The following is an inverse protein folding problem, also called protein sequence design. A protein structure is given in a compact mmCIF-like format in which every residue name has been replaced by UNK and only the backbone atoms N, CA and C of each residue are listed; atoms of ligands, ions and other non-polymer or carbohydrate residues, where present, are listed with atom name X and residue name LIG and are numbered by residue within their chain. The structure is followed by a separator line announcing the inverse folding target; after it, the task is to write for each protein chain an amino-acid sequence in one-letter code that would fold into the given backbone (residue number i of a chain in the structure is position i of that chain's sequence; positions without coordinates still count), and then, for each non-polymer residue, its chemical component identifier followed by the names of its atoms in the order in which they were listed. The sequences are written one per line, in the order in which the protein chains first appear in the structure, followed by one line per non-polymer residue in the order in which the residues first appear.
data_IF_622056315202
#
_entry.id   IF_622056315202
#
_cell.length_a   1.000
_cell.length_b   1.000
_cell.length_c   1.000
_cell.angle_alpha   90.00
_cell.angle_beta   90.00
_cell.angle_gamma   90.00
#
_symmetry.space_group_name_H-M   'P 1'
#
loop_
_entity.id
_entity.type
_entity.pdbx_description
1 polymer ?
#
# COMPACT_ATOMS: atom_id res chain seq x y z
N UNK A 1 53.17 31.86 27.33
CA UNK A 1 51.99 32.02 28.09
C UNK A 1 51.04 32.68 27.34
N UNK A 2 51.28 33.45 26.19
CA UNK A 2 49.66 34.10 25.19
C UNK A 2 49.11 33.00 24.59
N UNK A 3 49.66 32.06 24.17
CA UNK A 3 48.58 30.99 23.29
C UNK A 3 47.47 30.14 24.30
N UNK A 4 47.57 30.34 25.53
CA UNK A 4 46.63 29.43 26.02
C UNK A 4 44.91 30.66 26.26
N UNK A 5 45.71 31.66 26.24
CA UNK A 5 44.39 32.60 26.98
C UNK A 5 43.49 33.23 25.10
N UNK A 6 44.00 32.80 24.16
CA UNK A 6 43.36 32.99 22.60
C UNK A 6 42.24 32.11 22.98
N UNK A 7 42.79 30.69 23.13
CA UNK A 7 41.92 29.39 22.92
C UNK A 7 40.92 29.58 23.71
N UNK A 8 40.83 30.20 25.30
CA UNK A 8 39.19 30.47 25.92
C UNK A 8 38.76 30.93 25.76
N UNK A 9 38.83 32.38 25.15
CA UNK A 9 38.03 33.23 24.29
C UNK A 9 37.19 33.04 23.68
N UNK A 10 37.97 32.17 21.99
CA UNK A 10 37.04 31.55 21.07
C UNK A 10 36.83 30.30 21.26
N UNK A 11 37.03 29.52 22.01
CA UNK A 11 36.56 27.91 21.63
C UNK A 11 34.63 28.14 21.83
N UNK A 12 33.96 28.78 22.91
CA UNK A 12 32.76 28.64 22.45
C UNK A 12 32.14 28.66 21.14
N UNK A 13 33.12 29.63 20.48
CA UNK A 13 32.28 29.91 18.97
C UNK A 13 32.63 28.90 18.02
N UNK A 14 33.61 28.28 18.41
CA UNK A 14 34.60 27.35 17.38
C UNK A 14 33.41 26.25 17.57
N UNK A 15 33.13 25.59 19.20
CA UNK A 15 32.27 24.57 19.13
C UNK A 15 30.56 24.87 18.84
N UNK A 16 30.13 26.10 18.65
CA UNK A 16 28.96 26.91 18.12
C UNK A 16 28.72 26.43 16.67
N UNK A 17 30.03 26.45 15.82
CA UNK A 17 30.09 26.81 14.44
C UNK A 17 30.34 25.09 14.12
N UNK A 18 30.70 24.44 14.28
CA UNK A 18 30.72 23.25 14.50
C UNK A 18 29.79 22.13 14.03
N UNK A 19 29.08 22.62 15.88
CA UNK A 19 27.62 21.90 15.80
C UNK A 19 26.46 22.62 14.28
N UNK A 20 26.92 23.84 14.48
CA UNK A 20 25.76 24.30 13.17
C UNK A 20 25.86 23.28 11.69
N UNK A 21 27.76 23.40 11.58
CA UNK A 21 28.07 22.76 10.12
C UNK A 21 27.34 21.37 10.01
N UNK A 22 27.51 20.63 11.26
CA UNK A 22 27.20 19.22 11.61
C UNK A 22 25.10 19.06 11.35
N UNK A 23 24.88 20.12 11.92
CA UNK A 23 23.59 19.93 11.68
C UNK A 23 22.71 20.39 10.11
N UNK A 24 23.62 21.71 9.84
CA UNK A 24 23.21 21.57 7.87
C UNK A 24 23.45 20.06 7.60
N UNK A 25 24.54 19.67 7.82
CA UNK A 25 25.10 18.24 6.82
C UNK A 25 24.11 17.69 7.03
N UNK A 26 23.27 17.31 8.21
CA UNK A 26 22.56 16.20 8.92
C UNK A 26 20.94 16.20 7.86
N UNK A 27 20.91 17.95 8.15
CA UNK A 27 19.85 18.71 7.62
C UNK A 27 19.37 18.28 6.20
N UNK A 28 20.67 18.31 5.19
CA UNK A 28 20.75 18.38 3.64
C UNK A 28 19.95 17.10 3.17
N UNK A 29 20.60 15.37 3.40
CA UNK A 29 19.58 14.51 2.95
C UNK A 29 18.44 14.55 3.05
N UNK A 30 17.82 15.03 4.41
CA UNK A 30 16.45 14.88 4.81
C UNK A 30 15.51 16.35 3.57
N UNK A 31 15.97 17.28 4.21
CA UNK A 31 15.12 18.30 3.16
C UNK A 31 15.42 18.25 1.87
N UNK A 32 16.56 17.46 1.08
CA UNK A 32 16.28 17.02 -0.52
C UNK A 32 15.27 15.68 -0.64
N UNK A 33 15.49 14.71 0.50
CA UNK A 33 14.16 13.88 0.07
C UNK A 33 13.14 13.60 0.35
N UNK A 34 12.61 14.96 1.36
CA UNK A 34 11.75 15.57 1.58
C UNK A 34 10.92 16.38 -0.13
N UNK A 35 11.94 17.09 -0.43
CA UNK A 35 11.38 17.95 -1.80
C UNK A 35 10.93 17.20 -2.74
N UNK A 36 12.15 16.25 -3.09
CA UNK A 36 11.97 15.38 -4.41
C UNK A 36 10.83 14.44 -4.00
N UNK A 37 10.03 13.96 -2.71
CA UNK A 37 8.93 13.61 -2.40
C UNK A 37 7.62 14.05 -2.36
N UNK A 38 7.62 15.31 -2.67
CA UNK A 38 6.43 16.21 -2.61
C UNK A 38 5.26 15.84 -3.58
N UNK A 39 6.39 15.75 -5.13
CA UNK A 39 4.73 15.03 -6.03
C UNK A 39 3.86 13.76 -5.43
N UNK A 40 4.81 12.81 -4.79
CA UNK A 40 4.17 12.00 -4.14
C UNK A 40 3.20 12.03 -3.26
N UNK A 41 3.22 13.02 -1.83
CA UNK A 41 1.97 13.59 -1.31
C UNK A 41 0.84 14.03 -2.16
N UNK A 42 0.56 14.91 -3.08
CA UNK A 42 -0.22 15.13 -4.08
C UNK A 42 -0.94 13.86 -4.50
N UNK A 43 -0.05 13.16 -5.11
CA UNK A 43 -0.68 12.10 -5.80
C UNK A 43 -1.55 11.24 -4.48
N UNK A 44 -0.97 10.94 -3.79
CA UNK A 44 -1.85 10.21 -2.86
C UNK A 44 -2.87 10.55 -2.04
N UNK A 45 -2.73 12.26 -1.87
CA UNK A 45 -3.72 13.21 -1.52
C UNK A 45 -4.87 13.10 -2.78
N UNK A 46 -5.08 13.11 -4.09
CA UNK A 46 -5.60 12.63 -5.11
C UNK A 46 -6.55 11.27 -5.16
N UNK A 47 -5.78 10.23 -4.82
CA UNK A 47 -6.04 9.14 -4.89
C UNK A 47 -6.72 8.48 -3.37
N UNK A 48 -6.71 9.15 -2.22
CA UNK A 48 -7.10 9.23 -0.56
C UNK A 48 -8.85 9.58 -1.24
N UNK A 49 -8.99 11.25 -1.95
CA UNK A 49 -9.78 11.69 -2.71
C UNK A 49 -10.88 11.11 -3.47
N UNK A 50 -10.25 10.28 -3.80
CA UNK A 50 -10.60 9.28 -5.56
C UNK A 50 -11.07 10.42 -6.24
N UNK A 51 -9.97 11.10 -7.28
CA UNK A 51 -9.54 12.46 -7.93
C UNK A 51 -8.95 11.65 -8.86
N UNK A 52 -8.92 11.91 -10.45
CA UNK A 52 -8.07 11.09 -11.74
C UNK A 52 -7.04 12.10 -11.17
N UNK A 53 -6.03 10.58 -11.29
CA UNK A 53 -4.65 11.10 -11.33
C UNK A 53 -3.81 11.17 -12.73
N UNK A 54 -2.96 12.51 -12.83
CA UNK A 54 -2.63 12.13 -14.46
C UNK A 54 -1.51 11.46 -14.44
N UNK A 55 -1.26 11.29 -15.83
CA UNK A 55 0.03 10.69 -16.03
C UNK A 55 1.16 10.90 -15.70
N UNK A 56 1.12 12.36 -16.36
CA UNK A 56 2.65 13.44 -15.87
C UNK A 56 2.32 13.48 -14.51
N UNK A 57 1.71 13.45 -13.38
CA UNK A 57 1.86 13.25 -12.20
C UNK A 57 2.35 12.56 -11.49
N UNK A 58 1.62 11.50 -11.77
CA UNK A 58 2.18 10.16 -11.16
C UNK A 58 3.95 9.64 -11.77
N UNK A 59 4.32 9.98 -13.12
CA UNK A 59 5.77 9.81 -13.65
C UNK A 59 6.33 11.11 -12.90
N UNK A 60 5.99 12.24 -12.30
CA UNK A 60 6.99 13.03 -11.55
C UNK A 60 7.11 12.25 -9.97
N UNK A 61 5.57 11.86 -9.81
CA UNK A 61 5.79 10.65 -8.24
C UNK A 61 6.92 10.19 -8.10
N UNK A 62 6.98 9.22 -9.33
CA UNK A 62 7.77 7.66 -9.04
C UNK A 62 8.86 8.41 -9.14
N UNK A 63 9.28 9.43 -10.24
CA UNK A 63 10.78 9.98 -10.33
C UNK A 63 11.57 10.60 -9.18
N UNK A 64 10.36 11.41 -8.75
CA UNK A 64 10.74 12.35 -7.09
C UNK A 64 10.86 10.86 -6.11
N UNK A 65 10.15 10.00 -5.98
CA UNK A 65 10.32 9.18 -4.76
C UNK A 65 11.45 8.26 -5.65
N UNK A 66 12.24 7.66 -6.54
CA UNK A 66 13.40 7.53 -7.08
C UNK A 66 14.01 7.93 -6.92
N UNK A 67 14.59 9.39 -7.06
CA UNK A 67 15.32 10.19 -6.27
C UNK A 67 15.60 10.79 -4.67
N UNK A 68 14.50 10.48 -4.04
CA UNK A 68 14.43 10.81 -2.71
C UNK A 68 15.19 9.49 -2.13
N UNK A 69 14.93 8.31 -2.43
CA UNK A 69 15.36 6.60 -2.28
C UNK A 69 16.94 6.88 -1.83
N UNK A 70 17.63 7.55 -2.98
CA UNK A 70 19.42 7.39 -2.86
C UNK A 70 19.84 8.37 -1.75
N UNK A 71 18.45 9.05 -0.69
CA UNK A 71 19.40 9.97 -0.02
C UNK A 71 19.06 8.99 1.40
N UNK A 72 18.42 7.69 1.45
CA UNK A 72 18.52 6.80 2.80
C UNK A 72 17.80 7.21 4.18
N UNK A 73 17.08 8.27 4.06
CA UNK A 73 16.16 8.89 4.94
C UNK A 73 14.76 8.30 4.69
N UNK A 74 14.13 8.00 5.39
CA UNK A 74 12.72 7.60 5.74
C UNK A 74 12.03 6.09 4.55
N UNK A 75 13.27 5.22 4.53
CA UNK A 75 12.97 4.44 3.44
C UNK A 75 11.88 3.30 3.59
N UNK A 76 11.54 3.12 4.49
CA UNK A 76 9.73 2.68 4.61
C UNK A 76 8.63 3.33 3.88
N UNK A 77 8.81 4.74 4.34
CA UNK A 77 7.68 5.13 3.48
C UNK A 77 7.99 5.35 2.36
N UNK A 78 9.02 5.81 1.97
CA UNK A 78 9.39 5.78 0.48
C UNK A 78 9.10 4.74 -0.75
N UNK A 79 9.88 3.61 -0.23
CA UNK A 79 9.35 2.47 -1.12
C UNK A 79 7.89 1.64 -0.77
N UNK A 80 7.22 2.19 0.35
CA UNK A 80 6.44 2.05 0.34
C UNK A 80 4.80 2.58 -0.60
N UNK A 81 5.10 4.57 -0.82
CA UNK A 81 4.72 5.17 -1.95
C UNK A 81 5.45 4.65 -3.26
N UNK A 82 6.30 3.95 -3.46
CA UNK A 82 6.80 3.68 -4.46
C UNK A 82 6.30 2.40 -5.45
N UNK A 83 6.34 1.25 -4.35
CA UNK A 83 5.40 0.28 -5.26
C UNK A 83 4.41 0.39 -4.86
N UNK A 84 3.30 1.17 -4.15
CA UNK A 84 2.16 1.67 -4.37
C UNK A 84 1.38 2.29 -5.97
N UNK A 85 3.05 3.13 -6.04
CA UNK A 85 2.85 3.80 -7.70
C UNK A 85 2.99 3.27 -8.71
N UNK A 86 3.89 2.26 -8.55
CA UNK A 86 4.42 1.77 -9.56
C UNK A 86 3.37 0.30 -10.19
N UNK A 87 2.79 -0.11 -9.34
CA UNK A 87 1.20 -1.02 -9.61
C UNK A 87 0.80 -0.05 -9.76
N UNK A 88 0.00 1.50 -9.66
CA UNK A 88 -1.14 2.15 -10.15
C UNK A 88 -0.67 2.36 -11.35
N UNK A 89 0.80 2.23 -12.08
CA UNK A 89 0.94 2.71 -13.46
C UNK A 89 1.24 1.29 -13.87
N UNK A 90 1.62 0.26 -13.93
CA UNK A 90 1.41 -0.69 -14.32
C UNK A 90 -0.15 -1.12 -14.88
N UNK A 91 -1.36 -1.39 -13.92
CA UNK A 91 -2.54 -1.30 -14.25
C UNK A 91 -3.09 -0.17 -15.43
N UNK A 92 -2.48 1.22 -15.21
CA UNK A 92 -3.01 2.42 -15.93
C UNK A 92 -2.57 1.97 -17.58
N UNK A 93 -1.41 1.59 -17.98
CA UNK A 93 -0.61 1.79 -18.86
C UNK A 93 0.12 -0.06 -19.05
N UNK A 94 -0.56 -1.07 -19.47
CA UNK A 94 -0.34 -2.46 -19.87
C UNK A 94 0.76 -2.20 -21.42
N UNK A 95 2.22 -2.68 -20.76
CA UNK A 95 3.16 -2.73 -22.22
C UNK A 95 3.70 -4.03 -21.93
N UNK A 96 4.38 -4.10 -22.74
CA UNK A 96 5.28 -5.60 -22.63
C UNK A 96 6.44 -5.53 -21.44
N UNK A 97 6.77 -4.88 -20.71
CA UNK A 97 7.54 -4.91 -19.88
C UNK A 97 6.63 -5.18 -18.89
N UNK A 98 5.37 -5.31 -18.41
CA UNK A 98 4.65 -5.49 -16.68
C UNK A 98 5.33 -6.74 -16.30
N UNK A 99 5.62 -7.72 -16.46
CA UNK A 99 6.38 -8.47 -15.57
C UNK A 99 7.59 -8.14 -14.59
N UNK A 100 8.38 -7.43 -15.68
CA UNK A 100 9.23 -6.54 -15.10
C UNK A 100 9.02 -5.43 -13.68
N UNK A 101 7.87 -4.67 -13.98
CA UNK A 101 7.73 -3.87 -13.16
C UNK A 101 6.92 -4.19 -12.11
N UNK A 102 6.10 -5.07 -12.11
CA UNK A 102 5.46 -6.01 -10.96
C UNK A 102 6.55 -6.24 -10.33
N UNK A 103 7.76 -6.81 -10.75
CA UNK A 103 8.82 -7.56 -9.97
C UNK A 103 9.46 -6.15 -9.55
N UNK A 104 9.52 -5.28 -10.14
CA UNK A 104 10.56 -4.00 -9.12
C UNK A 104 9.33 -3.29 -8.23
N UNK A 105 8.20 -3.28 -8.72
CA UNK A 105 6.95 -2.91 -7.50
C UNK A 105 7.08 -4.30 -5.97
N UNK A 106 7.39 -5.43 -6.37
CA UNK A 106 7.75 -6.16 -5.61
C UNK A 106 8.99 -6.18 -4.69
N UNK A 107 10.22 -5.77 -5.07
CA UNK A 107 10.98 -5.93 -4.41
C UNK A 107 11.30 -4.37 -3.57
N UNK A 108 10.65 -3.80 -4.69
CA UNK A 108 10.28 -2.17 -3.81
C UNK A 108 9.62 -2.53 -2.18
N UNK A 109 8.35 -3.35 -2.16
CA UNK A 109 7.68 -3.50 -1.27
C UNK A 109 8.05 -4.34 -0.18
N UNK A 110 8.98 -5.67 -0.55
CA UNK A 110 9.79 -6.15 0.08
C UNK A 110 10.78 -5.12 1.07
N UNK A 111 11.48 -3.91 0.38
CA UNK A 111 12.47 -2.80 1.07
C UNK A 111 11.18 -2.58 2.12
N UNK A 112 10.34 -2.07 1.48
CA UNK A 112 9.14 -1.04 2.73
C UNK A 112 9.14 -2.25 3.91
N UNK A 113 8.69 -3.93 3.56
CA UNK A 113 8.69 -4.14 4.86
C UNK A 113 9.86 -4.68 5.70
N UNK A 114 11.09 -4.67 5.22
CA UNK A 114 12.59 -5.14 6.09
C UNK A 114 12.28 -3.99 7.41
N UNK A 115 11.74 -2.84 6.86
CA UNK A 115 11.78 -1.47 7.68
C UNK A 115 10.12 -1.20 8.71
N UNK A 116 9.36 -1.97 7.97
CA UNK A 116 7.48 -1.98 9.05
C UNK A 116 6.95 -3.43 8.90
N UNK A 117 7.96 -4.22 9.06
CA UNK A 117 6.92 -5.71 9.23
C UNK A 117 5.61 -6.41 9.46
N UNK A 118 5.35 -4.94 10.27
CA UNK A 118 3.83 -5.43 10.73
C UNK A 118 2.58 -4.45 10.25
N UNK A 119 2.77 -4.11 9.09
CA UNK A 119 2.36 -2.94 8.01
C UNK A 119 1.30 -4.04 7.49
N UNK A 120 0.07 -3.74 7.80
CA UNK A 120 -0.80 -4.68 6.58
C UNK A 120 -1.26 -4.55 5.42
N UNK A 121 -0.75 -3.08 4.80
CA UNK A 121 -1.01 -2.83 3.89
C UNK A 121 -0.18 -3.05 2.44
N UNK A 122 1.23 -3.08 3.28
CA UNK A 122 2.05 -3.52 2.67
C UNK A 122 2.31 -5.15 2.03
N UNK A 123 1.76 -5.72 3.64
CA UNK A 123 1.61 -6.86 3.35
C UNK A 123 0.35 -7.27 2.33
N UNK A 124 -0.66 -6.71 2.67
CA UNK A 124 -1.66 -6.95 1.28
C UNK A 124 -1.00 -6.86 -0.32
N UNK A 125 0.08 -5.67 -0.17
CA UNK A 125 0.22 -5.30 -1.27
C UNK A 125 1.41 -6.35 -2.20
N UNK A 126 2.21 -6.99 -0.98
CA UNK A 126 2.89 -7.83 -1.45
C UNK A 126 2.34 -9.36 -1.82
N UNK A 127 1.07 -9.81 -1.25
CA UNK A 127 -0.18 -10.77 -1.77
C UNK A 127 -0.56 -10.31 -3.27
N UNK A 128 -1.29 -9.34 -3.48
CA UNK A 128 -1.40 -8.38 -5.31
C UNK A 128 -0.28 -8.78 -5.88
N UNK A 129 0.80 -8.67 -5.83
CA UNK A 129 1.73 -8.75 -6.45
C UNK A 129 2.55 -9.93 -7.11
N UNK A 130 2.83 -10.72 -5.66
CA UNK A 130 2.95 -12.00 -5.80
C UNK A 130 2.19 -12.84 -6.46
N UNK A 131 0.95 -12.37 -6.07
CA UNK A 131 -0.40 -13.20 -7.03
C UNK A 131 -0.54 -12.95 -8.61
N UNK A 132 -0.26 -11.77 -8.66
CA UNK A 132 -0.15 -11.45 -10.23
C UNK A 132 1.28 -11.67 -11.24
N UNK A 133 2.35 -12.19 -10.46
CA UNK A 133 3.44 -12.82 -11.15
C UNK A 133 3.19 -14.66 -10.78
N UNK A 134 2.83 -14.84 -9.70
CA UNK A 134 3.02 -16.38 -10.02
C UNK A 134 1.67 -17.31 -9.55
N UNK A 135 0.72 -16.49 -9.47
CA UNK A 135 -0.52 -17.11 -9.05
C UNK A 135 -0.96 -17.14 -8.24
N UNK A 136 -1.62 -18.32 -7.20
CA UNK A 136 -2.14 -18.78 -5.97
C UNK A 136 -0.65 -19.45 -5.36
N UNK A 137 0.31 -19.25 -5.14
CA UNK A 137 1.51 -19.56 -4.57
C UNK A 137 1.77 -19.55 -3.16
N UNK A 138 2.49 -20.18 -2.44
CA UNK A 138 3.00 -20.60 -1.29
C UNK A 138 3.29 -19.17 -0.38
N UNK A 139 3.91 -18.04 -1.31
CA UNK A 139 4.19 -16.87 -1.10
C UNK A 139 3.12 -16.10 -0.90
N UNK A 140 1.87 -16.17 -2.20
CA UNK A 140 0.92 -15.71 -2.13
C UNK A 140 0.19 -15.29 -0.59
N UNK A 141 0.00 -17.06 -0.48
CA UNK A 141 -0.54 -17.39 0.91
C UNK A 141 -0.41 -16.88 2.03
N UNK A 142 1.39 -17.14 2.11
CA UNK A 142 1.97 -16.63 3.64
C UNK A 142 1.81 -15.41 3.67
N UNK A 143 1.89 -14.56 2.68
CA UNK A 143 1.71 -12.77 2.75
C UNK A 143 0.02 -12.51 3.24
N UNK A 144 -0.92 -13.16 2.04
CA UNK A 144 -2.25 -12.84 2.65
C UNK A 144 -2.56 -13.40 4.41
N UNK A 145 -1.65 -14.15 4.98
CA UNK A 145 -1.99 -14.55 6.11
C UNK A 145 -1.61 -13.29 7.38
N UNK A 146 0.52 -13.28 6.91
CA UNK A 146 0.66 -12.06 7.42
C UNK A 146 -0.59 -10.31 7.25
N UNK A 147 -0.90 -10.43 6.31
CA UNK A 147 -2.19 -9.27 6.09
C UNK A 147 -2.90 -9.06 7.13
N UNK A 148 -3.86 -10.48 7.26
CA UNK A 148 -5.00 -10.78 7.91
C UNK A 148 -4.49 -10.43 9.39
N UNK A 149 -3.30 -10.91 9.93
CA UNK A 149 -2.90 -10.64 11.06
C UNK A 149 -2.18 -9.55 11.69
N UNK A 150 -1.95 -8.59 10.68
CA UNK A 150 -1.71 -7.30 11.14
C UNK A 150 -2.77 -6.59 10.73
N UNK A 151 -3.56 -6.66 10.10
CA UNK A 151 -4.62 -5.59 10.19
C UNK A 151 -6.04 -6.00 9.82
N UNK A 152 -6.84 -6.94 10.88
CA UNK A 152 -8.00 -7.76 10.59
C UNK A 152 -9.16 -6.94 9.98
N UNK A 153 -9.41 -5.47 10.97
CA UNK A 153 -10.33 -4.74 10.98
C UNK A 153 -10.11 -3.29 9.49
N UNK A 154 -9.11 -3.70 9.45
CA UNK A 154 -9.05 -2.76 8.04
C UNK A 154 -10.20 -2.79 6.42
N UNK A 155 -10.28 -1.48 7.02
CA UNK A 155 -11.77 -1.59 5.54
C UNK A 155 -11.30 -1.88 4.40
N UNK A 156 -10.23 -1.15 4.14
CA UNK A 156 -9.99 -0.15 2.80
C UNK A 156 -8.83 -1.34 2.15
N UNK A 157 -8.64 -2.91 3.20
CA UNK A 157 -8.15 -3.93 2.74
C UNK A 157 -9.18 -5.17 2.80
N UNK A 158 -10.34 -4.79 2.91
CA UNK A 158 -10.99 -6.15 2.99
C UNK A 158 -11.67 -6.07 1.19
N UNK A 159 -11.91 -5.38 0.47
CA UNK A 159 -11.79 -5.53 -1.13
C UNK A 159 -10.89 -6.34 -2.01
N UNK A 160 -9.78 -6.56 -1.58
CA UNK A 160 -8.49 -7.13 -2.32
C UNK A 160 -8.75 -8.55 -1.51
N UNK A 161 -8.52 -8.32 -0.35
CA UNK A 161 -8.44 -10.11 0.44
C UNK A 161 -9.83 -10.80 0.71
N UNK A 162 -10.77 -10.30 0.50
CA UNK A 162 -12.15 -11.18 0.43
C UNK A 162 -12.19 -11.36 -1.22
N UNK A 163 -12.00 -10.64 -1.96
CA UNK A 163 -12.03 -11.26 -3.85
C UNK A 163 -11.15 -11.99 -3.92
N UNK A 164 -9.74 -11.73 -3.37
CA UNK A 164 -8.97 -13.00 -3.40
C UNK A 164 -9.05 -14.55 -3.23
N UNK A 165 -9.77 -14.16 -1.42
CA UNK A 165 -9.96 -15.52 -0.40
C UNK A 165 -11.14 -16.05 -1.08
N UNK A 166 -12.64 -16.04 -1.62
CA UNK A 166 -13.03 -16.00 -2.48
C UNK A 166 -12.93 -16.82 -3.72
N UNK A 167 -12.12 -16.29 -4.62
CA UNK A 167 -11.96 -16.93 -5.71
C UNK A 167 -10.97 -17.74 -5.43
N UNK A 168 -10.12 -18.13 -4.45
CA UNK A 168 -9.14 -19.32 -4.61
C UNK A 168 -9.54 -20.17 -3.20
N UNK A 169 -10.79 -20.06 -3.02
CA UNK A 169 -11.50 -20.70 -1.70
C UNK A 169 -11.29 -21.98 -1.45
N UNK A 170 -10.80 -22.99 -2.32
CA UNK A 170 -11.04 -24.36 -2.11
C UNK A 170 -9.61 -24.59 -2.03
N UNK A 171 -8.41 -23.61 -2.49
CA UNK A 171 -7.27 -23.87 -2.39
C UNK A 171 -6.70 -23.17 -1.08
N UNK A 172 -7.54 -22.32 -0.15
CA UNK A 172 -7.25 -21.99 1.42
C UNK A 172 -6.44 -22.85 2.17
N UNK A 173 -5.94 -22.48 2.59
CA UNK A 173 -6.01 -23.41 4.38
C UNK A 173 -7.03 -23.10 5.28
N UNK A 174 -7.38 -23.48 5.93
CA UNK A 174 -8.61 -23.90 7.09
C UNK A 174 -8.40 -22.34 7.48
N UNK A 175 -7.02 -22.16 8.27
CA UNK A 175 -7.21 -20.94 9.16
C UNK A 175 -7.23 -19.61 8.36
N UNK A 176 -6.57 -19.15 6.61
CA UNK A 176 -7.14 -18.73 6.05
C UNK A 176 -8.92 -18.29 5.42
N UNK A 177 -8.93 -19.37 5.38
CA UNK A 177 -10.62 -19.75 5.21
C UNK A 177 -11.48 -19.20 6.55
N UNK A 178 -11.37 -18.95 8.05
CA UNK A 178 -11.83 -18.53 9.02
C UNK A 178 -11.73 -16.95 9.08
N UNK A 179 -10.43 -16.65 8.80
CA UNK A 179 -9.64 -15.07 8.63
C UNK A 179 -11.00 -13.99 7.49
N UNK A 180 -11.22 -15.09 6.84
CA UNK A 180 -12.39 -14.51 5.34
C UNK A 180 -13.25 -14.52 6.23
N UNK A 181 -14.07 -15.53 6.83
CA UNK A 181 -15.36 -15.51 7.53
C UNK A 181 -14.95 -14.36 8.65
N UNK A 182 -14.43 -13.98 9.23
CA UNK A 182 -14.13 -12.78 10.12
C UNK A 182 -14.38 -11.74 9.26
N UNK A 183 -13.86 -11.22 8.27
CA UNK A 183 -14.04 -10.57 7.47
C UNK A 183 -14.95 -9.84 7.04
N UNK A 184 -15.76 -11.25 6.77
CA UNK A 184 -17.10 -11.07 5.58
C UNK A 184 -18.11 -10.77 7.38
N UNK A 185 -18.02 -11.21 8.03
CA UNK A 185 -19.04 -11.07 9.43
C UNK A 185 -18.79 -9.72 9.47
N UNK A 186 -17.65 -9.16 9.78
CA UNK A 186 -17.10 -7.39 9.63
C UNK A 186 -17.61 -6.76 8.61
N UNK A 187 -17.48 -7.50 7.75
CA UNK A 187 -17.79 -6.11 6.13
C UNK A 187 -19.29 -6.22 6.61
N UNK A 188 -20.73 -7.02 6.67
CA UNK A 188 -21.65 -7.15 6.71
C UNK A 188 -22.26 -6.09 7.37
N UNK A 189 -21.75 -5.14 8.14
CA UNK A 189 -22.19 -3.88 8.50
C UNK A 189 -22.06 -2.81 7.76
N UNK A 190 -21.67 -3.04 6.62
CA UNK A 190 -20.82 -1.99 5.54
C UNK A 190 -21.38 -2.45 4.00
N UNK A 191 -22.93 -1.90 3.82
CA UNK A 191 -23.44 -2.65 2.48
C UNK A 191 -22.69 -1.90 1.14
N UNK A 192 -22.16 -0.65 1.38
CA UNK A 192 -21.13 -0.41 0.12
C UNK A 192 -20.07 -1.27 -0.11
N UNK A 193 -18.98 -1.31 1.02
CA UNK A 193 -18.23 -2.43 0.89
C UNK A 193 -18.58 -3.77 0.20
N UNK A 194 -19.31 -4.55 0.65
CA UNK A 194 -19.84 -5.66 0.54
C UNK A 194 -20.25 -5.61 -0.88
N UNK A 195 -21.26 -4.31 -1.60
CA UNK A 195 -21.30 -4.21 -2.70
C UNK A 195 -20.86 -4.02 -3.56
N UNK A 196 -19.41 -3.58 -3.45
CA UNK A 196 -18.01 -3.12 -3.96
C UNK A 196 -17.28 -4.69 -3.99
N UNK A 197 -17.12 -5.69 -2.93
CA UNK A 197 -16.53 -7.07 -3.21
C UNK A 197 -17.42 -7.66 -3.96
N UNK A 198 -18.98 -7.73 -3.75
CA UNK A 198 -19.76 -8.19 -4.89
C UNK A 198 -19.61 -7.97 -5.97
N UNK A 199 -19.30 -6.93 -6.80
CA UNK A 199 -19.12 -6.21 -7.53
C UNK A 199 -17.74 -6.99 -8.44
N UNK A 200 -16.92 -7.16 -8.00
CA UNK A 200 -15.52 -8.05 -8.72
C UNK A 200 -15.22 -9.68 -8.20
N UNK A 201 -16.75 -10.46 -7.85
CA UNK A 201 -16.68 -11.53 -7.65
C UNK A 201 -16.90 -11.84 -9.24
N UNK A 202 -16.50 -13.02 -9.51
CA UNK A 202 -17.46 -14.37 -10.10
C UNK A 202 -18.36 -15.29 -9.72
N UNK A 203 -19.38 -15.52 -10.50
CA UNK A 203 -20.84 -16.08 -10.16
C UNK A 203 -20.26 -17.33 -8.79
N UNK A 204 -19.60 -18.01 -8.68
CA UNK A 204 -19.41 -18.52 -7.94
C UNK A 204 -18.62 -18.29 -6.63
N UNK A 205 -17.65 -17.09 -6.33
CA UNK A 205 -17.36 -16.91 -5.32
C UNK A 205 -18.61 -15.68 -4.93
N UNK A 206 -19.00 -15.11 -5.99
CA UNK A 206 -20.33 -14.42 -5.48
C UNK A 206 -21.37 -14.99 -4.90
N UNK A 207 -21.67 -16.51 -5.26
CA UNK A 207 -22.56 -17.05 -4.68
C UNK A 207 -22.13 -17.59 -3.15
N UNK A 208 -21.35 -17.48 -2.70
CA UNK A 208 -20.49 -18.16 -1.88
C UNK A 208 -20.51 -16.65 -0.65
N UNK A 209 -19.97 -15.66 -1.16
CA UNK A 209 -19.79 -14.56 -0.52
C UNK A 209 -21.38 -14.50 -0.33
N UNK A 210 -22.45 -14.33 -0.80
CA UNK A 210 -24.03 -14.22 -0.52
C UNK A 210 -24.60 -15.38 0.51
N UNK A 211 -24.13 -16.46 0.49
CA UNK A 211 -24.36 -17.02 1.33
C UNK A 211 -24.11 -16.91 3.16
N UNK A 212 -22.57 -16.95 2.60
CA UNK A 212 -21.99 -16.23 4.20
C UNK A 212 -22.56 -14.69 4.49
N UNK A 213 -23.07 -14.25 4.04
CA UNK A 213 -23.67 -13.17 4.55
C UNK A 213 -24.79 -13.59 4.99
N UNK A 214 -25.81 -14.47 3.88
CA UNK A 214 -27.22 -14.37 4.54
C UNK A 214 -26.88 -15.32 6.37
N UNK A 215 -25.32 -15.89 7.01
CA UNK A 215 -25.24 -16.44 8.18
C UNK A 215 -25.30 -14.93 8.87
N UNK A 216 -25.90 -13.64 8.53
CA UNK A 216 -25.19 -12.55 9.43
C UNK A 216 -26.25 -11.39 9.46
N UNK A 217 -26.60 -10.37 10.31
CA UNK A 217 -27.33 -9.47 10.14
C UNK A 217 -27.65 -8.32 8.77
N UNK A 218 -26.72 -9.15 7.57
CA UNK A 218 -26.65 -8.34 6.38
C UNK A 218 -27.85 -7.83 5.60
N UNK A 219 -27.89 -7.06 5.23
CA UNK A 219 -29.11 -6.24 4.14
C UNK A 219 -28.73 -6.67 2.64
N UNK A 220 -29.17 -8.16 2.61
CA UNK A 220 -28.81 -8.54 1.17
C UNK A 220 -28.99 -7.92 0.04
N UNK A 221 -30.40 -6.68 0.55
CA UNK A 221 -31.06 -6.20 -1.04
C UNK A 221 -30.47 -4.84 -1.30
N UNK A 222 -30.26 -4.79 -0.32
CA UNK A 222 -29.15 -3.36 0.05
C UNK A 222 -27.64 -3.55 -0.94
N UNK A 223 -27.07 -4.48 -0.31
CA UNK A 223 -25.84 -4.96 -0.75
C UNK A 223 -25.74 -5.24 -2.31
N UNK A 224 -26.70 -6.13 -3.07
CA UNK A 224 -27.23 -6.09 -4.58
C UNK A 224 -27.33 -4.67 -5.10
N UNK A 225 -27.99 -3.56 -4.94
CA UNK A 225 -28.47 -2.51 -5.20
C UNK A 225 -26.97 -1.69 -5.55
N UNK A 226 -26.26 -2.05 -4.49
CA UNK A 226 -25.24 -1.31 -4.58
C UNK A 226 -24.22 -1.79 -5.40
N UNK A 227 -23.86 -2.89 -5.83
CA UNK A 227 -23.16 -4.07 -6.40
C UNK A 227 -23.57 -3.74 -8.03
N UNK A 228 -25.00 -3.59 -8.16
CA UNK A 228 -25.64 -3.38 -9.65
C UNK A 228 -24.96 -2.29 -10.46
N UNK A 229 -25.40 -0.62 -8.74
CA UNK A 229 -24.94 0.53 -9.29
C UNK A 229 -23.41 0.48 -9.64
N UNK A 230 -22.39 -0.21 -8.65
CA UNK A 230 -21.31 0.26 -9.56
C UNK A 230 -20.76 -0.66 -10.61
N UNK A 231 -21.38 -1.87 -11.24
CA UNK A 231 -21.28 -2.91 -12.59
C UNK A 231 -21.46 -1.65 -13.54
N UNK A 232 -22.90 -0.61 -13.24
CA UNK A 232 -23.17 0.39 -14.18
C UNK A 232 -22.24 1.30 -14.85
N UNK A 233 -21.76 1.80 -13.77
CA UNK A 233 -21.24 2.53 -13.92
C UNK A 233 -19.61 2.18 -14.54
N UNK A 234 -19.31 1.11 -14.10
CA UNK A 234 -18.23 0.47 -14.63
C UNK A 234 -18.39 0.39 -16.48
N UNK A 235 -19.65 0.26 -16.54
CA UNK A 235 -19.89 -0.12 -17.85
C UNK A 235 -20.05 1.13 -18.94
N UNK A 236 -20.44 2.44 -17.91
CA UNK A 236 -20.22 3.65 -18.78
C UNK A 236 -18.96 4.55 -18.66
#
# INVERSE_FOLDING_TARGET
MIRLQVLKKHGPGLIAFAVGVVLVWMATPRTYSAYNALPAAFVSFQLTMDRPVRDADLARALTGLKAASAAGVDQANIYGQLSQFMLLDVFRTPNDHQEEQLAAARDATVLALRHRPLDAYLWTRYTHLTYLLEGFSPYTIAALDKSFRYGTYERELLVFRLKLSLSEWESLPTSLREHAREQIRFSAQHAYVCGQILSYLDDQAAKRFISFLAETPADIELIQRASNALKRQRAS
#
